data_IF_865848439836
#
_entry.id   IF_865848439836
#
_cell.length_a   1.000
_cell.length_b   1.000
_cell.length_c   1.000
_cell.angle_alpha   90.00
_cell.angle_beta   90.00
_cell.angle_gamma   90.00
#
_symmetry.space_group_name_H-M   'P 1'
#
loop_
_entity.id
_entity.type
_entity.pdbx_description
1 polymer ?
#
# COMPACT_ATOMS: atom_id res chain seq x y z
N UNK A 1 1.48 24.12 -11.33
CA UNK A 1 0.80 23.13 -11.04
C UNK A 1 1.61 22.11 -9.99
N UNK A 2 0.44 21.28 -9.23
CA UNK A 2 0.77 20.03 -8.19
C UNK A 2 0.87 19.08 -9.07
N UNK A 3 1.52 18.45 -8.82
CA UNK A 3 1.20 16.57 -8.90
C UNK A 3 0.88 16.00 -7.78
N UNK A 4 0.17 14.98 -7.59
CA UNK A 4 -0.40 14.37 -6.78
C UNK A 4 -0.25 12.90 -7.69
N UNK A 5 0.73 11.85 -6.44
CA UNK A 5 0.56 10.28 -6.73
C UNK A 5 -0.57 9.69 -5.58
N UNK A 6 -1.20 9.45 -6.39
CA UNK A 6 -2.63 8.64 -5.46
C UNK A 6 -2.88 6.92 -5.51
N UNK A 7 -2.58 6.37 -4.55
CA UNK A 7 -2.79 5.16 -4.64
C UNK A 7 -3.59 4.66 -3.02
N UNK A 8 -4.30 5.26 -2.23
CA UNK A 8 -4.27 5.61 -1.26
C UNK A 8 -5.72 6.10 -0.83
N UNK A 9 -6.79 5.94 0.41
CA UNK A 9 -7.85 6.43 0.56
C UNK A 9 -7.33 7.89 0.96
N UNK A 10 -6.03 8.10 1.88
CA UNK A 10 -5.35 9.01 2.63
C UNK A 10 -5.13 10.50 1.17
N UNK A 11 -4.37 9.69 0.06
CA UNK A 11 -3.85 10.62 -1.35
C UNK A 11 -5.76 11.11 -1.52
N UNK A 12 -6.96 10.50 -1.26
CA UNK A 12 -8.08 10.79 -1.77
C UNK A 12 -8.20 12.53 -0.67
N UNK A 13 -8.28 12.17 0.26
CA UNK A 13 -8.57 12.93 1.08
C UNK A 13 -7.26 14.29 1.16
N UNK A 14 -6.30 14.16 0.48
CA UNK A 14 -5.70 15.48 0.05
C UNK A 14 -5.87 16.16 -1.14
N UNK A 15 -6.39 15.18 -1.43
CA UNK A 15 -6.91 15.88 -3.66
C UNK A 15 -8.07 16.70 -3.00
N UNK A 16 -8.96 16.31 -2.01
CA UNK A 16 -10.26 16.87 -1.75
C UNK A 16 -9.94 18.31 -0.92
N UNK A 17 -9.08 17.82 0.12
CA UNK A 17 -8.42 19.16 1.02
C UNK A 17 -7.49 20.57 0.02
N UNK A 18 -7.11 19.96 -1.25
CA UNK A 18 -6.60 20.89 -2.43
C UNK A 18 -7.57 21.51 -3.49
N UNK A 19 -8.43 20.69 -3.69
CA UNK A 19 -9.56 21.26 -4.48
C UNK A 19 -10.48 22.51 -3.59
N UNK A 20 -10.13 22.97 -2.40
CA UNK A 20 -10.98 24.06 -2.01
C UNK A 20 -10.05 24.98 -2.41
N UNK A 21 -8.62 25.21 -2.67
CA UNK A 21 -7.74 26.12 -3.28
C UNK A 21 -6.93 26.66 -4.28
N UNK A 22 -7.30 25.16 -4.85
CA UNK A 22 -6.64 24.87 -6.44
C UNK A 22 -7.17 23.90 -7.19
N UNK A 23 -7.50 23.99 -8.67
CA UNK A 23 -8.01 23.03 -9.54
C UNK A 23 -6.64 22.70 -10.13
N UNK A 24 -5.65 23.54 -10.28
CA UNK A 24 -4.07 23.50 -10.86
C UNK A 24 -3.57 22.35 -10.40
N UNK A 25 -3.95 20.64 -10.62
CA UNK A 25 -3.64 19.77 -10.07
C UNK A 25 -3.63 18.95 -11.13
N UNK A 26 -2.51 18.01 -11.13
CA UNK A 26 -2.20 16.82 -12.10
C UNK A 26 -2.16 15.66 -11.32
N UNK A 27 -2.98 14.67 -11.72
CA UNK A 27 -3.06 12.78 -10.58
C UNK A 27 -2.67 12.58 -11.30
N UNK A 28 -1.77 11.47 -10.34
CA UNK A 28 -1.31 9.92 -11.05
C UNK A 28 -1.65 8.65 -10.38
N UNK A 29 -1.98 7.94 -11.08
CA UNK A 29 -3.03 6.94 -10.36
C UNK A 29 -1.91 5.65 -11.01
N UNK A 30 -1.66 4.58 -10.51
CA UNK A 30 -1.42 3.07 -11.09
C UNK A 30 -2.35 2.21 -12.05
N UNK A 31 -3.61 2.59 -11.86
CA UNK A 31 -4.91 1.67 -12.05
C UNK A 31 -5.88 2.60 -12.73
N UNK A 32 -6.61 1.99 -13.96
CA UNK A 32 -7.48 2.60 -14.27
C UNK A 32 -8.65 2.45 -13.39
N UNK A 33 -8.66 1.82 -12.47
CA UNK A 33 -9.63 1.61 -11.18
C UNK A 33 -9.61 3.11 -10.07
N UNK A 34 -7.85 3.45 -9.70
CA UNK A 34 -7.92 4.47 -8.94
C UNK A 34 -7.98 6.08 -9.57
N UNK A 35 -8.11 5.82 -10.87
CA UNK A 35 -8.73 6.63 -11.50
C UNK A 35 -10.53 6.73 -11.25
N UNK A 36 -10.93 5.89 -11.94
CA UNK A 36 -12.26 5.87 -11.45
C UNK A 36 -13.13 6.32 -10.24
N UNK A 37 -12.31 5.98 -9.10
CA UNK A 37 -12.65 6.95 -7.68
C UNK A 37 -12.11 8.19 -7.28
N UNK A 38 -12.00 8.88 -8.63
CA UNK A 38 -11.75 10.30 -8.77
C UNK A 38 -12.56 11.22 -9.31
N UNK A 39 -13.44 10.66 -9.99
CA UNK A 39 -14.43 11.07 -11.34
C UNK A 39 -15.34 12.78 -10.79
N UNK A 40 -15.76 12.26 -9.44
CA UNK A 40 -15.77 13.76 -8.81
C UNK A 40 -14.92 14.90 -8.18
N UNK A 41 -13.98 14.86 -8.29
CA UNK A 41 -12.55 15.12 -7.91
C UNK A 41 -12.08 16.37 -8.85
N UNK A 42 -12.00 17.38 -8.28
CA UNK A 42 -11.34 18.28 -9.61
C UNK A 42 -9.68 18.19 -9.80
N UNK A 43 -9.34 18.55 -10.91
CA UNK A 43 -7.98 18.05 -11.28
C UNK A 43 -8.47 18.66 -12.88
N UNK A 44 -6.64 19.18 -13.47
CA UNK A 44 -6.23 19.54 -14.56
C UNK A 44 -5.93 18.55 -15.46
N UNK A 45 -5.30 17.27 -15.23
CA UNK A 45 -4.72 16.14 -15.82
C UNK A 45 -4.94 15.23 -14.98
N UNK A 46 -5.23 13.60 -15.61
CA UNK A 46 -5.25 12.73 -14.82
C UNK A 46 -4.51 11.52 -15.66
N UNK A 47 -3.23 10.69 -15.26
CA UNK A 47 -2.79 9.68 -15.37
C UNK A 47 -3.38 8.24 -14.98
N UNK A 48 -3.34 7.38 -15.21
CA UNK A 48 -4.50 6.02 -15.16
C UNK A 48 -3.40 4.95 -14.90
N UNK A 49 -2.14 5.21 -15.53
CA UNK A 49 -1.40 4.00 -15.95
C UNK A 49 0.29 3.92 -14.77
N UNK A 50 0.71 2.90 -14.64
CA UNK A 50 2.09 2.99 -13.88
C UNK A 50 2.90 3.83 -14.45
N UNK A 51 3.86 4.79 -13.79
CA UNK A 51 4.56 5.87 -14.75
C UNK A 51 6.29 4.68 -14.79
N UNK A 52 6.99 4.39 -15.37
CA UNK A 52 8.28 4.27 -15.32
C UNK A 52 9.13 5.79 -14.83
N UNK A 53 10.53 5.81 -14.96
CA UNK A 53 11.14 6.63 -14.11
C UNK A 53 11.32 8.12 -15.26
N UNK A 54 11.26 7.63 -16.70
CA UNK A 54 11.49 8.55 -17.60
C UNK A 54 10.01 8.98 -18.02
N UNK A 55 8.98 8.48 -17.74
CA UNK A 55 7.40 8.12 -18.05
C UNK A 55 7.06 9.58 -17.06
N UNK A 56 7.39 8.90 -15.81
CA UNK A 56 7.09 10.38 -15.17
C UNK A 56 7.57 11.42 -14.54
N UNK A 57 8.93 11.21 -15.10
CA UNK A 57 10.13 12.88 -15.51
C UNK A 57 9.17 13.32 -16.40
N UNK A 58 9.03 13.11 -17.76
CA UNK A 58 8.13 13.49 -18.28
C UNK A 58 7.38 14.06 -18.41
N UNK A 59 6.31 13.22 -17.58
CA UNK A 59 5.20 13.41 -17.14
C UNK A 59 4.77 14.93 -16.28
N UNK A 60 6.50 15.34 -15.23
CA UNK A 60 5.82 16.15 -14.28
C UNK A 60 6.99 17.59 -15.47
N UNK A 61 7.86 17.56 -16.59
CA UNK A 61 7.91 18.58 -17.41
C UNK A 61 6.90 18.76 -18.14
N UNK A 62 6.08 18.47 -18.98
CA UNK A 62 5.13 18.88 -19.32
C UNK A 62 4.02 19.48 -19.23
N UNK A 63 3.99 19.12 -18.20
CA UNK A 63 2.54 19.53 -16.72
C UNK A 63 3.32 20.68 -16.17
N UNK A 64 4.63 21.14 -16.15
CA UNK A 64 4.93 22.22 -15.66
C UNK A 64 4.93 22.15 -14.29
N UNK A 65 5.28 20.86 -13.56
CA UNK A 65 5.01 20.65 -12.06
C UNK A 65 6.01 21.39 -11.34
N UNK A 66 5.75 22.31 -10.03
CA UNK A 66 6.50 22.63 -8.83
C UNK A 66 6.74 22.17 -7.73
N UNK A 67 5.45 20.83 -7.05
CA UNK A 67 5.61 20.42 -5.90
C UNK A 67 5.56 19.11 -6.48
N UNK A 68 5.40 18.01 -6.38
CA UNK A 68 5.07 16.57 -6.33
C UNK A 68 4.68 15.87 -5.33
N UNK A 69 3.22 15.87 -4.44
CA UNK A 69 2.70 15.28 -3.52
C UNK A 69 3.24 13.60 -3.61
N UNK A 70 3.94 13.09 -2.76
CA UNK A 70 4.10 11.33 -3.13
C UNK A 70 3.18 10.70 -1.89
N UNK A 71 1.49 10.41 -2.04
CA UNK A 71 0.79 10.00 -1.31
C UNK A 71 0.43 8.35 -1.77
N UNK A 72 1.60 7.83 -2.39
CA UNK A 72 1.64 6.31 -2.58
C UNK A 72 1.94 5.42 -1.64
N UNK A 73 1.88 3.82 -1.42
CA UNK A 73 1.46 2.91 -0.46
C UNK A 73 2.86 2.93 0.10
N UNK A 74 2.91 3.20 1.27
CA UNK A 74 4.13 2.81 2.33
C UNK A 74 5.05 1.89 1.78
N UNK A 75 4.80 0.71 0.95
CA UNK A 75 5.52 -0.48 -0.01
C UNK A 75 5.85 -0.19 -1.36
N UNK A 76 5.15 1.12 -1.73
CA UNK A 76 5.77 1.40 -3.06
C UNK A 76 6.71 2.06 -3.57
N UNK A 77 8.18 1.08 -3.50
CA UNK A 77 9.29 1.42 -2.84
C UNK A 77 9.51 2.10 -4.76
N UNK A 78 9.27 1.11 -5.60
CA UNK A 78 10.06 1.58 -6.92
C UNK A 78 9.17 3.09 -7.55
N UNK A 79 7.99 2.89 -7.14
CA UNK A 79 7.13 4.93 -7.01
C UNK A 79 7.84 5.58 -6.78
N UNK A 80 8.19 5.45 -5.64
CA UNK A 80 8.96 6.39 -4.41
C UNK A 80 10.26 6.89 -4.80
N UNK A 81 10.93 5.74 -5.01
CA UNK A 81 12.60 6.13 -5.72
C UNK A 81 12.89 6.76 -6.83
N UNK A 82 11.87 6.27 -7.87
CA UNK A 82 11.38 7.16 -9.26
C UNK A 82 11.39 8.46 -8.99
N UNK A 83 10.18 8.30 -8.04
CA UNK A 83 9.83 10.10 -7.94
C UNK A 83 10.97 11.02 -7.32
N UNK A 84 11.73 10.57 -6.20
CA UNK A 84 12.42 11.26 -5.79
C UNK A 84 13.76 11.53 -6.83
N UNK A 85 14.13 10.66 -7.37
CA UNK A 85 15.34 10.35 -8.79
C UNK A 85 14.72 11.87 -9.68
N UNK A 86 13.68 11.62 -9.95
CA UNK A 86 13.05 12.34 -10.90
C UNK A 86 12.73 14.22 -10.24
N UNK A 87 12.44 14.41 -9.23
CA UNK A 87 12.30 15.39 -8.88
C UNK A 87 13.49 16.06 -8.42
N UNK A 88 14.60 15.42 -8.14
CA UNK A 88 15.94 15.85 -7.98
C UNK A 88 16.41 16.29 -9.10
N UNK A 89 16.31 15.70 -10.03
CA UNK A 89 16.65 15.79 -11.89
C UNK A 89 16.17 16.85 -12.17
N UNK A 90 14.98 17.36 -11.39
CA UNK A 90 13.91 18.58 -12.28
C UNK A 90 13.98 19.78 -11.02
N UNK A 91 14.71 19.49 -10.32
CA UNK A 91 14.26 20.75 -9.28
C UNK A 91 13.15 20.92 -8.77
N UNK A 92 12.36 19.74 -8.99
CA UNK A 92 10.99 20.21 -8.13
C UNK A 92 11.01 19.43 -6.49
N UNK A 93 10.23 20.30 -5.88
CA UNK A 93 9.91 20.18 -4.29
C UNK A 93 8.91 19.02 -4.67
N UNK A 94 9.59 17.68 -4.08
CA UNK A 94 8.77 16.01 -3.34
C UNK A 94 9.10 16.55 -2.06
N UNK A 95 7.18 16.08 -1.66
CA UNK A 95 6.81 16.12 -0.24
C UNK A 95 6.46 14.61 -0.55
N UNK A 96 6.67 13.56 0.72
CA UNK A 96 6.10 12.91 0.85
C UNK A 96 4.91 12.71 2.33
N UNK A 97 3.69 11.95 1.91
CA UNK A 97 2.85 11.33 2.76
C UNK A 97 3.22 10.10 3.50
N UNK A 98 3.40 9.95 4.73
CA UNK A 98 3.96 8.91 5.22
C UNK A 98 2.68 8.44 6.29
N UNK A 99 1.84 7.63 6.24
CA UNK A 99 0.76 7.41 6.97
C UNK A 99 1.68 6.80 8.54
N UNK A 100 1.04 7.19 9.70
CA UNK A 100 1.70 6.56 11.03
C UNK A 100 1.51 5.19 11.06
N UNK A 101 2.81 4.15 11.43
CA UNK A 101 2.36 2.80 11.74
C UNK A 101 1.34 2.51 13.59
N UNK A 102 0.70 1.97 12.82
CA UNK A 102 -0.25 1.03 13.76
C UNK A 102 0.51 -0.46 14.89
N UNK A 103 1.79 -0.79 13.71
CA UNK A 103 1.71 -2.22 14.10
C UNK A 103 2.57 -1.72 15.27
N UNK A 104 3.39 -0.46 15.62
CA UNK A 104 4.33 0.28 17.17
C UNK A 104 3.23 -0.39 17.99
N UNK A 105 2.03 -0.29 18.29
CA UNK A 105 1.38 -0.65 19.53
C UNK A 105 1.02 -2.07 19.61
N UNK A 106 1.34 -2.69 19.03
CA UNK A 106 1.61 -4.31 19.29
C UNK A 106 3.09 -5.09 19.49
N UNK A 107 3.96 -4.27 19.40
CA UNK A 107 5.47 -4.97 18.79
C UNK A 107 5.56 -6.13 19.19
N UNK A 108 5.27 -6.38 21.12
CA UNK A 108 5.34 -7.53 21.48
C UNK A 108 4.61 -8.75 21.03
N UNK A 109 3.51 -8.25 20.32
CA UNK A 109 3.08 -9.91 19.53
C UNK A 109 3.04 -10.22 18.00
N UNK A 110 4.07 -9.26 17.44
CA UNK A 110 4.30 -9.05 16.48
C UNK A 110 6.05 -9.49 15.90
N UNK A 111 5.98 -10.39 15.10
CA UNK A 111 7.49 -11.16 14.57
C UNK A 111 7.96 -10.44 13.31
N UNK A 112 8.56 -9.30 13.59
CA UNK A 112 8.88 -8.57 12.49
C UNK A 112 9.90 -8.88 11.63
N UNK A 113 9.94 -8.70 9.62
CA UNK A 113 10.77 -9.74 9.39
C UNK A 113 11.00 -8.59 8.01
N UNK A 114 12.44 -8.12 7.86
CA UNK A 114 12.65 -7.31 6.93
C UNK A 114 13.14 -7.85 5.28
N UNK A 115 12.49 -9.44 4.94
CA UNK A 115 12.25 -9.29 3.60
C UNK A 115 11.34 -10.68 3.41
N UNK A 116 11.68 -11.04 1.99
CA UNK A 116 10.90 -12.63 2.07
C UNK A 116 11.84 -14.10 2.67
N UNK A 117 12.96 -13.55 2.69
CA UNK A 117 14.00 -14.82 3.14
C UNK A 117 13.49 -15.13 4.44
N UNK A 118 13.62 -13.32 5.01
CA UNK A 118 13.74 -13.72 6.64
C UNK A 118 12.43 -14.48 6.92
N UNK A 119 10.98 -13.81 6.40
CA UNK A 119 9.37 -15.01 6.64
C UNK A 119 9.85 -16.03 6.27
N UNK A 120 10.38 -16.63 4.99
CA UNK A 120 10.81 -17.94 5.37
C UNK A 120 11.45 -18.52 6.27
N UNK A 121 12.13 -18.06 6.59
CA UNK A 121 13.09 -18.88 7.94
C UNK A 121 12.02 -18.77 8.95
N UNK A 122 11.47 -17.95 9.45
CA UNK A 122 10.22 -18.14 10.49
C UNK A 122 8.51 -19.07 10.44
N UNK A 123 8.71 -19.07 9.01
CA UNK A 123 6.81 -19.40 8.63
C UNK A 123 7.49 -20.75 8.44
N UNK A 124 8.81 -21.14 8.40
CA UNK A 124 9.10 -22.73 8.60
C UNK A 124 9.02 -23.63 9.52
N UNK A 125 9.05 -22.83 11.03
CA UNK A 125 8.85 -22.46 12.05
C UNK A 125 7.32 -23.14 12.36
N UNK A 126 6.63 -22.99 11.86
CA UNK A 126 5.38 -23.07 12.08
C UNK A 126 4.55 -24.42 11.73
N UNK A 127 3.68 -25.09 12.56
CA UNK A 127 3.08 -26.19 12.23
C UNK A 127 1.36 -25.58 11.85
N UNK A 128 0.94 -25.93 10.33
CA UNK A 128 -0.62 -25.58 9.70
C UNK A 128 -0.55 -24.36 9.22
N UNK A 129 -2.02 -24.03 8.69
CA UNK A 129 -2.29 -22.79 7.94
C UNK A 129 -2.24 -21.56 7.79
N UNK A 130 -1.50 -20.67 6.85
CA UNK A 130 -0.84 -19.17 7.22
C UNK A 130 -1.88 -18.41 5.99
N UNK A 131 -2.54 -17.71 6.89
CA UNK A 131 -2.92 -16.21 6.10
C UNK A 131 -2.01 -15.69 5.69
N UNK A 132 -2.03 -15.45 4.34
CA UNK A 132 -1.66 -14.00 3.23
C UNK A 132 -2.32 -13.23 2.93
N UNK A 133 -2.22 -12.15 3.76
CA UNK A 133 -2.71 -10.85 3.77
C UNK A 133 -2.37 -9.63 3.06
N UNK A 134 -1.03 -9.88 2.74
CA UNK A 134 -0.38 -9.15 1.68
C UNK A 134 -0.49 -8.82 0.54
N UNK A 135 -1.49 -9.58 -0.12
CA UNK A 135 -2.45 -9.05 -1.46
C UNK A 135 -1.71 -9.84 -2.51
N UNK A 136 -2.06 -9.64 -3.39
CA UNK A 136 -1.80 -10.46 -5.15
C UNK A 136 -0.18 -10.17 -5.68
N UNK A 137 0.74 -8.94 -5.13
CA UNK A 137 1.82 -8.09 -5.82
C UNK A 137 3.22 -9.55 -5.55
N UNK A 138 2.79 -10.00 -4.23
CA UNK A 138 4.29 -11.01 -4.09
C UNK A 138 3.92 -12.40 -4.15
N UNK A 139 2.97 -13.07 -4.25
CA UNK A 139 2.25 -14.64 -4.53
C UNK A 139 3.37 -15.19 -5.30
N UNK A 140 3.72 -15.01 -5.86
CA UNK A 140 4.82 -15.97 -6.74
C UNK A 140 6.31 -15.69 -5.53
N UNK A 141 6.60 -15.17 -4.57
CA UNK A 141 7.86 -15.24 -3.65
C UNK A 141 7.28 -16.32 -2.68
N UNK A 142 6.00 -16.48 -2.11
CA UNK A 142 5.13 -17.44 -1.11
C UNK A 142 5.59 -18.78 -1.73
N UNK A 143 5.05 -18.78 -3.50
CA UNK A 143 5.30 -20.16 -3.89
C UNK A 143 6.67 -20.50 -4.47
N UNK A 144 7.44 -19.59 -4.50
CA UNK A 144 9.24 -19.98 -4.36
C UNK A 144 9.34 -20.36 -3.35
N UNK A 145 9.02 -20.55 -2.06
CA UNK A 145 8.95 -20.80 -0.86
C UNK A 145 8.90 -21.88 -0.53
N UNK A 146 8.32 -22.74 -1.13
CA UNK A 146 7.78 -24.08 -1.26
C UNK A 146 7.44 -24.31 0.33
N UNK A 147 6.40 -23.81 0.75
CA UNK A 147 6.52 -24.16 2.41
C UNK A 147 5.60 -25.17 2.60
N UNK A 148 5.67 -26.30 3.36
CA UNK A 148 4.88 -27.34 3.93
C UNK A 148 3.39 -26.88 3.74
N UNK A 149 3.40 -25.41 4.94
CA UNK A 149 2.07 -25.13 5.13
C UNK A 149 1.97 -24.52 3.84
N UNK A 150 -0.22 -25.09 4.31
CA UNK A 150 -1.42 -24.32 3.17
C UNK A 150 -1.06 -22.92 3.62
N UNK A 151 -0.89 -22.06 2.50
CA UNK A 151 -1.57 -20.88 2.86
C UNK A 151 -2.32 -19.68 2.05
N UNK A 152 -2.85 -19.89 2.67
CA UNK A 152 -4.35 -18.77 2.17
C UNK A 152 -3.73 -17.63 1.56
N UNK A 153 -4.28 -17.07 0.22
CA UNK A 153 -4.67 -15.69 -0.11
C UNK A 153 -5.11 -14.54 -0.29
N UNK A 154 -5.43 -13.53 0.43
CA UNK A 154 -6.40 -13.09 0.65
C UNK A 154 -5.65 -12.00 -0.60
N UNK A 155 -6.90 -11.26 -1.64
CA UNK A 155 -6.54 -10.52 -3.06
C UNK A 155 -7.57 -9.65 -3.05
N UNK A 156 -7.95 -8.95 -4.21
CA UNK A 156 -8.68 -8.58 -4.87
C UNK A 156 -9.68 -8.98 -5.79
N UNK A 157 -10.79 -9.16 -5.54
CA UNK A 157 -11.46 -9.94 -6.70
C UNK A 157 -11.89 -9.09 -8.21
N UNK A 158 -10.20 -8.64 -8.61
CA UNK A 158 -10.35 -8.48 -10.17
C UNK A 158 -9.93 -9.52 -10.79
N UNK A 159 -10.16 -9.85 -12.62
CA UNK A 159 -9.88 -11.16 -13.42
C UNK A 159 -8.51 -10.84 -13.33
N UNK A 160 -7.76 -9.85 -13.50
CA UNK A 160 -6.26 -9.85 -13.70
C UNK A 160 -5.26 -10.54 -12.75
N UNK A 161 -6.42 -10.26 -11.14
CA UNK A 161 -5.16 -10.90 -9.99
C UNK A 161 -6.21 -12.06 -9.80
N UNK A 162 -7.23 -12.74 -10.51
CA UNK A 162 -7.26 -14.03 -10.23
C UNK A 162 -7.07 -14.97 -11.48
N UNK A 163 -6.46 -14.17 -12.77
CA UNK A 163 -5.92 -15.24 -13.72
C UNK A 163 -4.45 -15.16 -13.35
N UNK A 164 -3.87 -13.92 -12.55
CA UNK A 164 -2.29 -14.30 -12.28
C UNK A 164 -2.38 -15.25 -10.56
N UNK A 165 -3.61 -15.34 -9.97
CA UNK A 165 -3.43 -16.46 -9.16
C UNK A 165 -3.24 -18.10 -9.84
N UNK A 166 -4.47 -17.98 -10.60
CA UNK A 166 -4.33 -19.50 -11.49
C UNK A 166 -3.55 -19.63 -11.98
N UNK A 167 -2.64 -18.67 -12.70
CA UNK A 167 -1.24 -19.19 -13.54
C UNK A 167 -0.01 -19.56 -12.54
N UNK A 168 0.20 -19.46 -11.56
CA UNK A 168 1.12 -19.40 -10.48
C UNK A 168 0.53 -20.71 -9.57
N UNK A 169 -0.63 -21.64 -9.98
CA UNK A 169 -0.86 -22.81 -9.70
C UNK A 169 -1.76 -22.36 -8.52
N UNK A 170 -1.97 -21.70 -7.94
CA UNK A 170 -3.07 -21.53 -6.48
C UNK A 170 -4.59 -22.20 -7.08
N UNK A 171 -4.98 -23.18 -5.74
CA UNK A 171 -6.26 -23.86 -5.54
C UNK A 171 -6.79 -22.64 -5.39
N UNK A 172 -8.50 -22.84 -6.15
CA UNK A 172 -9.50 -21.98 -5.79
C UNK A 172 -9.83 -22.03 -4.25
N UNK A 173 -9.93 -23.09 -3.21
CA UNK A 173 -9.77 -23.17 -2.24
C UNK A 173 -8.55 -22.39 -1.06
N UNK A 174 -7.54 -21.86 -1.94
CA UNK A 174 -6.47 -20.96 -0.97
C UNK A 174 -6.86 -19.60 -1.40
N UNK A 175 -7.89 -18.99 -2.21
CA UNK A 175 -7.50 -17.96 -2.43
C UNK A 175 -9.33 -17.22 -2.00
N UNK A 176 -8.84 -16.22 -0.69
CA UNK A 176 -10.02 -15.21 -0.53
C UNK A 176 -10.04 -14.15 -1.14
N UNK A 177 -11.38 -13.65 -2.57
CA UNK A 177 -11.47 -13.10 -3.67
C UNK A 177 -12.27 -11.90 -2.63
N UNK A 178 -11.42 -11.11 -1.80
CA UNK A 178 -12.62 -9.91 -0.90
C UNK A 178 -11.77 -8.09 -1.29
N UNK A 179 -12.31 -7.39 -1.22
CA UNK A 179 -11.94 -5.56 -1.16
C UNK A 179 -12.08 -5.77 0.27
N UNK A 180 -11.11 -5.04 0.99
CA UNK A 180 -10.84 -4.08 1.98
C UNK A 180 -11.49 -3.02 2.25
N UNK A 181 -10.99 -2.51 3.31
CA UNK A 181 -10.45 -3.00 4.65
C UNK A 181 -11.77 -4.09 4.94
N UNK A 182 -11.40 -4.94 5.52
CA UNK A 182 -11.72 -5.77 6.74
C UNK A 182 -12.11 -5.96 8.01
N UNK A 183 -13.36 -5.69 8.21
CA UNK A 183 -13.25 -5.63 9.86
C UNK A 183 -12.68 -6.75 11.01
N UNK A 184 -12.44 -6.32 12.10
CA UNK A 184 -12.54 -7.62 13.27
C UNK A 184 -13.16 -8.87 12.87
N UNK A 185 -14.35 -8.65 13.03
CA UNK A 185 -14.90 -10.27 13.20
C UNK A 185 -14.96 -10.80 11.75
N UNK A 186 -14.97 -10.64 10.67
CA UNK A 186 -14.44 -11.46 9.33
C UNK A 186 -13.14 -11.52 9.27
N UNK A 187 -12.16 -10.95 10.04
CA UNK A 187 -10.15 -11.29 10.38
C UNK A 187 -10.61 -12.67 11.15
N UNK A 188 -11.41 -12.61 12.43
CA UNK A 188 -11.40 -13.60 12.88
C UNK A 188 -12.34 -15.03 12.81
N UNK A 189 -13.45 -14.73 11.88
CA UNK A 189 -13.87 -15.64 11.08
C UNK A 189 -13.03 -15.97 9.59
N UNK A 190 -11.81 -15.66 9.23
CA UNK A 190 -11.11 -16.05 8.54
C UNK A 190 -9.74 -16.91 9.04
N UNK A 191 -9.70 -15.94 10.45
CA UNK A 191 -8.57 -17.33 10.82
C UNK A 191 -9.42 -18.50 11.73
N UNK A 192 -10.86 -18.74 11.94
CA UNK A 192 -11.53 -19.78 12.25
C UNK A 192 -11.41 -20.77 11.18
N UNK A 193 -12.05 -20.05 9.92
CA UNK A 193 -12.20 -21.07 9.12
C UNK A 193 -11.54 -21.46 8.47
N UNK A 194 -10.27 -20.85 8.18
CA UNK A 194 -9.26 -21.43 7.56
C UNK A 194 -8.03 -21.99 8.82
N UNK A 195 -8.54 -22.57 10.12
CA UNK A 195 -7.72 -22.87 11.11
C UNK A 195 -6.27 -22.37 11.56
N UNK A 196 -6.26 -21.01 11.21
CA UNK A 196 -4.73 -20.43 10.73
C UNK A 196 -3.97 -20.86 12.26
N UNK A 197 -2.76 -20.71 11.14
CA UNK A 197 -1.76 -20.94 12.89
C UNK A 197 -0.26 -19.15 12.76
N UNK A 198 -0.84 -18.72 11.56
CA UNK A 198 -0.28 -17.42 11.36
C UNK A 198 -0.80 -16.63 9.89
N UNK A 199 -0.27 -15.73 10.37
CA UNK A 199 -1.01 -14.61 9.86
C UNK A 199 0.05 -13.57 9.02
N UNK A 200 0.29 -13.41 8.08
CA UNK A 200 1.38 -12.31 7.37
C UNK A 200 0.73 -11.34 6.86
N UNK A 201 1.14 -10.12 7.12
CA UNK A 201 0.79 -8.94 7.02
C UNK A 201 1.76 -7.61 6.46
N UNK A 202 1.29 -6.46 5.90
CA UNK A 202 1.83 -5.25 5.81
C UNK A 202 1.31 -4.22 6.92
N UNK A 203 2.13 -3.15 7.15
CA UNK A 203 1.56 -2.11 8.19
C UNK A 203 1.14 -1.04 6.80
N UNK A 204 -0.04 -1.22 6.67
CA UNK A 204 -0.93 -0.76 5.73
C UNK A 204 -1.38 0.58 6.49
N UNK A 205 -1.20 1.59 7.44
CA UNK A 205 -1.83 2.12 8.48
C UNK A 205 -3.31 1.97 8.75
N UNK A 206 -3.89 2.72 10.02
CA UNK A 206 -5.43 2.47 10.16
C UNK A 206 -6.63 2.40 8.98
N UNK A 207 -6.43 3.47 8.56
CA UNK A 207 -6.89 3.08 7.01
C UNK A 207 -7.13 1.69 6.03
N UNK A 208 -5.57 0.99 6.47
CA UNK A 208 -5.44 -0.28 5.80
C UNK A 208 -6.19 -1.33 6.20
N UNK A 209 -6.85 -1.35 7.15
CA UNK A 209 -7.03 -2.30 8.49
C UNK A 209 -6.38 -3.27 8.84
N UNK A 210 -5.08 -2.49 9.32
CA UNK A 210 -4.15 -3.20 10.16
C UNK A 210 -4.34 -3.62 11.99
N UNK A 211 -4.95 -2.73 12.38
CA UNK A 211 -5.44 -3.00 14.02
C UNK A 211 -6.63 -3.62 13.71
N UNK A 212 -7.34 -4.30 13.28
CA UNK A 212 -8.52 -5.34 12.88
C UNK A 212 -7.72 -6.56 12.29
N UNK A 213 -6.68 -7.01 11.78
CA UNK A 213 -5.90 -7.99 11.70
C UNK A 213 -5.16 -8.15 12.89
N UNK A 214 -4.67 -7.43 13.15
CA UNK A 214 -3.65 -6.97 14.74
C UNK A 214 -4.26 -7.90 15.62
N UNK A 215 -5.74 -7.75 16.04
CA UNK A 215 -6.95 -7.70 17.16
C UNK A 215 -6.90 -8.76 17.04
N UNK A 216 -7.30 -9.28 15.39
CA UNK A 216 -8.38 -10.76 15.32
C UNK A 216 -7.65 -12.08 15.38
N UNK A 217 -5.79 -11.55 15.23
CA UNK A 217 -4.73 -12.69 15.44
C UNK A 217 -4.28 -12.77 17.00
N UNK A 218 -4.40 -11.48 18.00
CA UNK A 218 -3.92 -11.59 19.19
C UNK A 218 -4.66 -12.78 19.94
N UNK A 219 -6.02 -12.32 19.91
CA UNK A 219 -7.31 -12.83 20.01
C UNK A 219 -7.66 -14.01 19.82
N UNK A 220 -6.95 -15.04 18.84
CA UNK A 220 -6.76 -16.38 18.37
C UNK A 220 -5.44 -16.89 18.66
N UNK A 221 -4.89 -16.01 19.31
CA UNK A 221 -3.13 -16.71 19.42
C UNK A 221 -2.58 -17.08 18.29
N UNK A 222 -2.84 -16.09 17.15
CA UNK A 222 -2.43 -16.68 15.45
C UNK A 222 -0.57 -15.86 15.74
N UNK A 223 0.15 -16.56 15.14
CA UNK A 223 1.51 -15.71 15.53
C UNK A 223 1.04 -14.31 13.68
N UNK A 224 2.01 -13.44 14.19
CA UNK A 224 1.74 -12.47 13.58
C UNK A 224 2.97 -12.39 13.19
N UNK A 225 2.87 -11.64 11.83
CA UNK A 225 4.13 -11.94 10.77
C UNK A 225 4.42 -10.72 9.74
N UNK A 226 4.76 -9.32 10.43
CA UNK A 226 5.20 -8.27 9.36
C UNK A 226 6.04 -8.18 8.80
N UNK A 227 5.66 -7.75 7.79
CA UNK A 227 6.97 -7.58 6.47
C UNK A 227 7.45 -6.02 6.80
N UNK A 228 8.49 -5.99 6.79
CA UNK A 228 9.25 -4.07 7.64
C UNK A 228 8.35 -3.12 6.36
N UNK A 229 8.47 -1.79 6.61
CA UNK A 229 8.63 -1.60 5.51
C UNK A 229 9.65 -0.92 5.18
N UNK A 230 10.31 -0.34 3.87
CA UNK A 230 11.58 0.28 3.84
C UNK A 230 11.78 1.58 3.68
N UNK A 231 13.29 1.59 5.18
CA UNK A 231 13.59 2.81 6.10
C UNK A 231 14.05 3.57 4.81
N UNK A 232 13.53 4.92 4.76
CA UNK A 232 13.87 5.93 3.77
C UNK A 232 13.60 7.28 4.43
N UNK A 233 14.45 7.98 4.64
CA UNK A 233 14.38 9.46 5.16
C UNK A 233 14.30 10.12 3.89
N UNK A 234 12.90 10.57 3.91
CA UNK A 234 13.04 12.09 3.62
C UNK A 234 12.85 13.35 3.62
N UNK A 235 13.25 13.96 2.75
CA UNK A 235 13.86 16.02 3.94
C UNK A 235 12.60 16.43 3.72
N UNK A 236 11.13 16.12 3.18
CA UNK A 236 9.95 16.81 3.63
C UNK A 236 8.86 15.87 3.87
N UNK A 237 8.86 15.39 4.93
CA UNK A 237 7.98 13.87 5.06
C UNK A 237 7.26 14.38 5.67
N UNK A 238 4.89 13.87 5.96
CA UNK A 238 4.40 14.30 6.53
C UNK A 238 3.51 13.06 7.20
N UNK A 239 3.44 13.17 8.59
CA UNK A 239 2.45 12.02 9.01
C UNK A 239 0.61 12.60 8.98
N UNK A 240 0.72 13.92 8.80
CA UNK A 240 -0.92 14.87 9.25
C UNK A 240 -1.04 15.27 7.53
N UNK A 241 -1.77 14.91 7.41
CA UNK A 241 -2.93 15.72 6.49
C UNK A 241 -2.83 16.65 6.23
N UNK A 242 -3.22 17.80 7.14
CA UNK A 242 -3.80 18.47 7.01
C UNK A 242 -2.13 19.64 7.34
N UNK A 243 -1.25 19.21 7.80
CA UNK A 243 0.41 20.32 7.76
C UNK A 243 0.42 19.80 6.96
N UNK A 244 0.86 18.70 5.74
CA UNK A 244 1.26 18.42 4.52
C UNK A 244 0.00 20.10 3.82
N UNK A 245 -1.06 19.72 3.78
CA UNK A 245 -2.05 20.90 2.89
C UNK A 245 -1.92 22.45 2.97
N UNK A 246 -1.18 22.62 4.51
CA UNK A 246 -0.96 23.85 4.75
C UNK A 246 0.61 24.21 4.58
N UNK A 247 1.23 23.06 4.76
CA UNK A 247 2.32 23.55 3.91
C UNK A 247 2.75 23.63 2.35
N UNK A 248 1.60 23.09 1.61
CA UNK A 248 1.33 23.75 0.42
C UNK A 248 0.65 24.78 0.08
N UNK A 249 0.00 25.20 0.74
CA UNK A 249 -1.36 26.61 0.64
C UNK A 249 -0.31 27.49 0.75
N UNK A 250 0.72 27.77 1.70
CA UNK A 250 1.82 28.96 2.20
C UNK A 250 2.30 29.39 0.71
N UNK A 251 2.58 28.24 -0.54
CA UNK A 251 3.31 28.44 -1.19
C UNK A 251 2.68 29.02 -2.76
N UNK A 252 1.33 28.99 -2.64
CA UNK A 252 0.33 29.14 -3.41
C UNK A 252 0.02 30.69 -2.76
N UNK A 253 -0.21 31.27 -1.90
CA UNK A 253 -0.45 32.72 -1.78
C UNK A 253 0.58 33.25 -1.39
#
# INVERSE_FOLDING_TARGET
>A
MIALILGTSEGKKILSLLNQFTEDIAVSTATSYGGELLKDYKYRVLNTKPLDYEELKSFLLENNIKVLVDASHPYAQVVTENAVKACEALNIEYLRYERPSVADRYKEHIVSVKDYDQLYEELSKIDGPILNTTGSNNINKFIAMELKNRVIHRVLPSVKVMEKCFELGLKTEDIIAIKGPISYELNLAFIDEYVAKAMVLKDSGAEGGTEEKLRAAIDRDVKIFLIERAEAKYKNSFDDIEALVKHINRRFN
#
